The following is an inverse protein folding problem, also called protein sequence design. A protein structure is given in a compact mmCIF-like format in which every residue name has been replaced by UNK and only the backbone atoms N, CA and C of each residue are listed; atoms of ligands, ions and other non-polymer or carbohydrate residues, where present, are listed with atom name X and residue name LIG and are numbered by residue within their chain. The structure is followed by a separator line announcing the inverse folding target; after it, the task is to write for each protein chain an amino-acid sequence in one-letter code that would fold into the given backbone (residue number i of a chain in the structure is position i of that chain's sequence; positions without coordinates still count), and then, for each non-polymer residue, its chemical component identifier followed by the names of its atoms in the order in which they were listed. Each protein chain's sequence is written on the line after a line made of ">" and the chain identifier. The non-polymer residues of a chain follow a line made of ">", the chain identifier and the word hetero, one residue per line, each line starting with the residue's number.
data_IF_987013021196
#
_entry.id   IF_987013021196
#
_cell.length_a   1.000
_cell.length_b   1.000
_cell.length_c   1.000
_cell.angle_alpha   90.00
_cell.angle_beta   90.00
_cell.angle_gamma   90.00
#
_symmetry.space_group_name_H-M   'P 1'
#
loop_
_entity.id
_entity.type
_entity.pdbx_description
1 polymer ?
#
# COMPACT_ATOMS: atom_id res chain seq x y z
N UNK A 1 -3.40 12.05 -15.42
CA UNK A 1 -3.01 11.20 -14.31
C UNK A 1 -4.18 10.10 -13.87
N UNK A 2 -5.00 10.31 -13.71
CA UNK A 2 -6.58 9.56 -13.56
C UNK A 2 -6.59 8.24 -14.40
N UNK A 3 -6.60 8.41 -15.83
CA UNK A 3 -6.25 7.14 -16.75
C UNK A 3 -5.39 6.40 -15.96
N UNK A 4 -4.59 7.02 -15.97
CA UNK A 4 -3.09 5.76 -15.55
C UNK A 4 -3.45 5.12 -14.18
N UNK A 5 -4.01 5.98 -13.26
CA UNK A 5 -4.76 5.32 -11.81
C UNK A 5 -5.51 4.51 -11.97
N UNK A 6 -6.48 4.50 -12.94
CA UNK A 6 -7.65 3.57 -13.29
C UNK A 6 -6.96 2.26 -13.81
N UNK A 7 -6.23 2.42 -14.56
CA UNK A 7 -5.69 1.36 -15.64
C UNK A 7 -4.67 0.65 -14.22
N UNK A 8 -3.96 0.95 -13.16
CA UNK A 8 -2.68 0.52 -12.02
C UNK A 8 -4.07 -0.13 -11.64
N UNK A 9 -4.95 0.38 -10.88
CA UNK A 9 -6.31 -0.04 -10.22
C UNK A 9 -6.77 -1.37 -10.83
N UNK A 10 -6.99 -1.55 -12.13
CA UNK A 10 -7.75 -2.58 -12.74
C UNK A 10 -6.67 -3.71 -13.05
N UNK A 11 -5.34 -3.59 -12.84
CA UNK A 11 -4.18 -4.40 -12.70
C UNK A 11 -4.49 -4.90 -11.08
N UNK A 12 -4.24 -3.99 -10.40
CA UNK A 12 -4.62 -4.52 -8.83
C UNK A 12 -5.38 -5.70 -8.36
N UNK A 13 -6.48 -5.32 -9.05
CA UNK A 13 -7.77 -5.97 -8.91
C UNK A 13 -7.70 -7.38 -9.70
N UNK A 14 -7.23 -7.46 -10.98
CA UNK A 14 -7.05 -8.54 -11.62
C UNK A 14 -6.16 -9.55 -10.83
N UNK A 15 -4.97 -9.20 -10.53
CA UNK A 15 -3.88 -9.40 -10.19
C UNK A 15 -4.30 -10.25 -8.56
N UNK A 16 -4.93 -9.20 -7.84
CA UNK A 16 -5.22 -9.19 -6.46
C UNK A 16 -6.10 -10.38 -6.34
N UNK A 17 -7.29 -10.66 -7.38
CA UNK A 17 -8.25 -11.31 -7.65
C UNK A 17 -7.56 -12.69 -7.75
N UNK A 18 -6.83 -13.11 -8.92
CA UNK A 18 -6.30 -14.47 -9.04
C UNK A 18 -5.22 -14.31 -8.00
N UNK A 19 -4.58 -14.14 -7.03
CA UNK A 19 -4.11 -14.50 -6.03
C UNK A 19 -4.74 -14.56 -5.41
N UNK A 20 -6.16 -14.40 -4.86
CA UNK A 20 -7.04 -15.23 -4.10
C UNK A 20 -7.54 -16.40 -4.33
N UNK A 21 -7.52 -16.72 -5.51
CA UNK A 21 -8.28 -17.99 -5.85
C UNK A 21 -7.03 -19.29 -5.99
N UNK A 22 -5.65 -18.33 -6.41
CA UNK A 22 -4.68 -19.26 -6.60
C UNK A 22 -4.63 -20.10 -4.97
N UNK A 23 -3.83 -21.42 -4.86
CA UNK A 23 -4.06 -22.29 -4.35
C UNK A 23 -2.67 -21.84 -3.15
N UNK A 24 -2.80 -21.57 -2.69
CA UNK A 24 -1.64 -21.33 -1.58
C UNK A 24 -0.37 -22.39 -1.54
N UNK A 25 1.26 -21.20 -2.12
CA UNK A 25 1.85 -22.20 -2.43
C UNK A 25 2.32 -22.32 -3.86
N UNK A 26 1.15 -22.31 -4.16
CA UNK A 26 1.66 -23.07 -5.82
C UNK A 26 2.47 -21.54 -6.61
N UNK A 27 3.25 -21.90 -7.32
CA UNK A 27 4.45 -21.13 -8.59
C UNK A 27 3.12 -19.64 -8.80
N UNK A 28 1.78 -20.14 -9.17
CA UNK A 28 0.89 -18.94 -9.54
C UNK A 28 0.33 -18.05 -8.27
N UNK A 29 -0.06 -18.61 -7.44
CA UNK A 29 0.15 -17.36 -6.33
C UNK A 29 1.30 -16.40 -6.08
N UNK A 30 2.59 -16.95 -5.74
CA UNK A 30 3.85 -16.51 -5.57
C UNK A 30 3.59 -14.90 -6.68
N UNK A 31 3.81 -15.41 -8.17
CA UNK A 31 4.25 -14.83 -9.02
C UNK A 31 2.76 -13.44 -9.47
N UNK A 32 1.35 -13.95 -9.12
CA UNK A 32 0.71 -13.24 -9.20
C UNK A 32 0.65 -12.33 -7.50
N UNK A 33 1.17 -12.99 -6.48
CA UNK A 33 1.34 -12.13 -5.26
C UNK A 33 2.49 -10.68 -5.84
N UNK A 34 3.22 -10.46 -6.10
CA UNK A 34 4.74 -9.87 -6.92
C UNK A 34 4.35 -8.96 -7.77
N UNK A 35 3.13 -9.57 -8.78
CA UNK A 35 2.39 -8.64 -9.86
C UNK A 35 1.98 -7.54 -9.23
N UNK A 36 0.96 -8.32 -8.01
CA UNK A 36 -0.12 -7.63 -7.38
C UNK A 36 0.76 -6.24 -6.49
N UNK A 37 2.01 -6.57 -6.07
CA UNK A 37 2.46 -6.21 -5.13
C UNK A 37 3.03 -4.67 -6.00
N UNK A 38 3.61 -5.06 -7.18
CA UNK A 38 4.08 -3.74 -8.25
C UNK A 38 2.87 -2.46 -9.10
N UNK A 39 1.66 -3.71 -9.03
CA UNK A 39 0.94 -2.79 -9.18
C UNK A 39 0.50 -1.71 -7.66
N UNK A 40 0.22 -2.45 -7.13
CA UNK A 40 -0.24 -1.58 -6.02
C UNK A 40 0.91 -0.51 -5.69
N UNK A 41 2.49 -0.66 -5.88
CA UNK A 41 3.22 0.32 -5.52
C UNK A 41 2.71 1.71 -6.45
N UNK A 42 2.82 1.35 -7.74
CA UNK A 42 2.48 1.89 -8.80
C UNK A 42 1.30 2.50 -8.69
N UNK A 43 -0.33 2.14 -8.07
CA UNK A 43 -1.33 2.73 -7.51
C UNK A 43 -1.31 3.65 -6.94
N UNK A 44 -0.17 3.27 -5.69
CA UNK A 44 0.01 3.76 -4.68
C UNK A 44 0.73 5.33 -5.17
N UNK A 45 1.70 5.43 -5.62
CA UNK A 45 2.33 6.52 -5.92
C UNK A 45 1.50 7.34 -6.76
N UNK A 46 0.37 6.98 -7.85
CA UNK A 46 -0.55 7.85 -8.97
C UNK A 46 -1.35 8.22 -7.85
N UNK A 47 -1.79 7.66 -6.39
CA UNK A 47 -2.89 7.93 -5.59
C UNK A 47 -1.99 9.35 -5.25
N UNK A 48 -0.97 9.13 -4.17
CA UNK A 48 -0.84 10.19 -3.55
C UNK A 48 0.00 11.42 -4.93
N UNK A 49 -0.05 11.04 -5.90
CA UNK A 49 0.13 12.30 -6.95
C UNK A 49 -1.29 12.71 -7.19
N UNK A 50 -2.33 12.23 -7.52
CA UNK A 50 -3.52 12.84 -7.38
C UNK A 50 -3.85 13.71 -6.01
N UNK A 51 -3.88 13.30 -4.90
CA UNK A 51 -3.75 14.19 -3.93
C UNK A 51 -3.02 15.00 -3.35
N UNK A 52 -2.27 14.89 -3.91
CA UNK A 52 -1.35 16.63 -4.10
C UNK A 52 -1.47 17.36 -5.57
N UNK A 53 -2.15 16.90 -6.63
CA UNK A 53 -2.88 18.28 -7.12
C UNK A 53 -4.17 18.53 -6.81
N UNK A 54 -4.86 17.57 -5.88
CA UNK A 54 -6.25 18.48 -5.38
C UNK A 54 -5.72 19.36 -4.17
N UNK A 55 -4.69 19.35 -3.83
CA UNK A 55 -4.14 19.99 -2.75
C UNK A 55 -4.35 19.55 -1.13
N UNK A 56 -4.81 18.10 -1.50
CA UNK A 56 -4.75 17.18 0.06
C UNK A 56 -3.71 16.56 0.58
N UNK A 57 -3.77 16.12 1.81
CA UNK A 57 -2.15 15.86 2.52
C UNK A 57 -2.28 13.92 1.55
N UNK A 58 -1.40 13.53 1.35
CA UNK A 58 -1.49 11.99 0.51
C UNK A 58 -1.21 10.95 1.32
N UNK A 59 -2.54 11.17 2.28
CA UNK A 59 -2.05 9.99 3.09
C UNK A 59 -2.73 8.52 2.94
N UNK A 60 -3.88 8.07 2.14
CA UNK A 60 -4.29 7.29 1.49
C UNK A 60 -3.40 6.42 0.37
N UNK A 61 -2.38 6.97 -0.29
CA UNK A 61 -1.47 6.60 -1.10
C UNK A 61 -0.47 6.43 -0.40
N UNK A 62 0.58 7.04 0.41
CA UNK A 62 1.30 7.07 2.17
C UNK A 62 0.64 5.32 2.67
N UNK A 63 -0.33 5.48 2.90
CA UNK A 63 -0.96 4.37 3.93
C UNK A 63 -0.84 3.03 3.00
N UNK A 64 -1.59 3.39 1.88
CA UNK A 64 -1.73 1.91 0.81
C UNK A 64 0.13 1.38 0.20
N UNK A 65 0.44 1.77 0.14
CA UNK A 65 2.31 1.70 0.15
C UNK A 65 3.01 1.15 1.29
N UNK A 66 2.47 1.46 2.37
CA UNK A 66 2.97 1.04 3.77
C UNK A 66 2.22 -0.21 3.47
N UNK A 67 1.04 -0.78 3.52
CA UNK A 67 0.38 -2.04 3.63
C UNK A 67 1.19 -3.10 2.69
N UNK A 68 1.04 -2.33 1.55
CA UNK A 68 1.83 -3.20 0.01
C UNK A 68 3.17 -3.77 0.64
N UNK A 69 3.85 -2.71 1.24
CA UNK A 69 5.86 -2.85 0.89
C UNK A 69 5.55 -3.74 2.20
N UNK A 70 4.70 -3.88 3.22
CA UNK A 70 5.04 -4.41 4.43
C UNK A 70 4.94 -5.94 4.31
N UNK A 71 3.67 -5.75 3.66
CA UNK A 71 3.24 -7.14 3.14
C UNK A 71 4.02 -7.92 2.44
N UNK A 72 4.41 -7.14 1.68
CA UNK A 72 5.41 -7.96 0.33
C UNK A 72 6.36 -8.37 1.60
N UNK A 73 7.20 -7.24 2.50
CA UNK A 73 8.55 -7.56 3.23
C UNK A 73 7.99 -8.95 4.02
N UNK A 74 7.01 -9.02 4.49
CA UNK A 74 7.01 -10.00 5.66
C UNK A 74 6.74 -11.53 4.96
N UNK A 75 6.86 -11.57 3.81
CA UNK A 75 6.26 -12.72 3.58
C UNK A 75 8.04 -13.22 3.09
N UNK A 76 8.85 -11.88 2.46
CA UNK A 76 10.39 -12.61 2.16
C UNK A 76 11.22 -12.65 3.00
N UNK A 77 11.07 -11.94 4.19
CA UNK A 77 11.71 -12.17 5.62
C UNK A 77 11.78 -13.33 6.17
N UNK A 78 13.37 -13.69 6.29
CA UNK A 78 13.76 -14.56 7.12
C UNK A 78 14.10 -14.46 8.72
N UNK A 79 13.43 -15.37 9.70
CA UNK A 79 12.89 -14.78 10.81
C UNK A 79 14.57 -14.07 11.79
N UNK A 80 14.39 -13.24 12.27
CA UNK A 80 15.53 -12.61 13.41
C UNK A 80 16.50 -11.57 12.96
N UNK A 81 16.02 -10.72 12.18
CA UNK A 81 16.81 -9.49 11.50
C UNK A 81 16.00 -8.09 11.88
N UNK A 82 15.58 -7.62 12.89
CA UNK A 82 15.66 -5.86 12.98
C UNK A 82 16.59 -4.64 12.15
N UNK A 83 15.97 -4.67 10.31
CA UNK A 83 16.84 -3.80 9.77
C UNK A 83 16.48 -2.62 10.09
N UNK A 84 16.55 -1.76 8.92
CA UNK A 84 16.43 0.05 8.83
C UNK A 84 14.34 -0.09 8.27
N UNK A 85 14.23 -1.04 7.38
CA UNK A 85 12.74 -0.82 6.77
C UNK A 85 12.23 -1.15 7.55
N UNK A 86 12.11 -1.79 8.86
CA UNK A 86 11.24 -2.01 9.86
C UNK A 86 11.14 -0.87 10.65
N UNK A 87 12.37 0.75 10.82
CA UNK A 87 11.92 1.49 11.41
C UNK A 87 11.15 2.51 10.45
N UNK A 88 11.24 2.32 9.20
CA UNK A 88 10.84 3.78 8.48
C UNK A 88 9.73 3.00 8.11
N UNK A 89 9.23 1.64 8.11
CA UNK A 89 7.66 0.71 8.51
C UNK A 89 7.24 1.55 9.84
N UNK A 90 7.95 1.71 10.73
CA UNK A 90 6.84 2.07 11.91
C UNK A 90 6.90 3.64 11.93
N UNK A 91 7.91 4.53 11.34
CA UNK A 91 7.79 5.61 11.48
C UNK A 91 6.36 6.35 10.84
N UNK A 92 6.27 5.88 9.19
CA UNK A 92 5.58 6.31 8.47
C UNK A 92 3.91 5.33 8.53
N UNK A 93 4.13 4.53 9.81
CA UNK A 93 2.13 4.52 10.21
C UNK A 93 2.08 4.91 11.79
N UNK A 94 3.31 5.09 11.89
CA UNK A 94 2.84 6.33 13.24
C UNK A 94 2.57 8.10 12.89
N UNK A 95 3.27 8.57 11.76
CA UNK A 95 2.97 9.37 11.32
C UNK A 95 1.32 9.67 10.38
N UNK A 96 0.97 8.37 9.69
CA UNK A 96 -0.58 8.44 9.45
C UNK A 96 -1.15 8.26 10.56
N UNK A 97 -1.11 7.33 11.92
CA UNK A 97 -2.23 7.28 12.84
C UNK A 97 -1.67 8.61 13.27
N UNK A 98 -1.14 9.82 13.52
CA UNK A 98 -1.53 11.00 14.13
C UNK A 98 -2.42 11.61 13.01
N UNK A 99 -1.69 11.55 11.95
CA UNK A 99 -3.10 12.60 10.87
C UNK A 99 -4.28 12.14 11.12
N UNK A 100 -4.86 10.24 11.15
CA UNK A 100 -5.96 9.99 11.31
C UNK A 100 -6.77 10.52 12.75
N UNK A 101 -5.65 10.21 13.85
CA UNK A 101 -6.42 11.06 14.91
C UNK A 101 -6.55 12.70 14.76
N UNK A 102 -6.09 13.15 14.42
CA UNK A 102 -6.23 14.63 13.99
C UNK A 102 -7.87 14.54 13.47
N UNK A 103 -7.67 14.13 12.58
CA UNK A 103 -8.60 14.47 11.50
C UNK A 103 -10.46 13.79 12.25
N UNK A 104 -10.14 12.72 12.67
CA UNK A 104 -11.14 12.63 13.79
C UNK A 104 -11.73 13.67 14.40
N UNK A 105 -10.62 13.58 15.30
CA UNK A 105 -10.48 15.26 16.42
C UNK A 105 -11.58 16.15 16.08
N UNK A 106 -11.00 17.06 14.74
CA UNK A 106 -11.44 18.14 13.90
C UNK A 106 -13.10 17.70 13.20
N UNK A 107 -13.27 16.26 13.16
CA UNK A 107 -14.68 15.68 13.03
C UNK A 107 -15.74 16.10 14.16
N UNK A 108 -14.92 15.59 14.92
CA UNK A 108 -16.03 15.13 16.20
C UNK A 108 -15.62 16.53 17.20
N UNK A 109 -14.88 17.60 16.89
CA UNK A 109 -15.05 18.76 18.06
C UNK A 109 -14.99 19.95 17.20
N UNK A 110 -14.62 19.72 15.75
CA UNK A 110 -14.96 21.51 15.29
C UNK A 110 -16.08 21.35 14.58
#
# INVERSE_FOLDING_TARGET
>A
MLIFHIIAGSFVLLFGYTALLALKGLRLHKFAGNIFFIAMVILSLSAAYLEYQLGDFPIMGILSLYFASTSWFTVKRKEKQIGLFDYCAFISILAVAITFYKWGWDFAYG
#
